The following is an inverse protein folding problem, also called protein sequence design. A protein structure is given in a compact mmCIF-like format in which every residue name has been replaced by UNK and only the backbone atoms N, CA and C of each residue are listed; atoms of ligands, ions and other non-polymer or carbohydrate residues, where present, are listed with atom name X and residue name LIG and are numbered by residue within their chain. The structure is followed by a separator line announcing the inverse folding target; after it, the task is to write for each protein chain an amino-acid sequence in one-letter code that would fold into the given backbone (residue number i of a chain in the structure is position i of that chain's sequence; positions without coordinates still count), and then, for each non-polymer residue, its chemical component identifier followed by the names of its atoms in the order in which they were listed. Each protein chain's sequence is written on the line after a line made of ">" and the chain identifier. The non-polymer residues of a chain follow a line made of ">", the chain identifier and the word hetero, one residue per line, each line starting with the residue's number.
data_IF_370780457269
#
_entry.id   IF_370780457269
#
_cell.length_a   1.000
_cell.length_b   1.000
_cell.length_c   1.000
_cell.angle_alpha   90.00
_cell.angle_beta   90.00
_cell.angle_gamma   90.00
#
_symmetry.space_group_name_H-M   'P 1'
#
loop_
_entity.id
_entity.type
_entity.pdbx_description
1 polymer ?
#
# COMPACT_ATOMS: atom_id res chain seq x y z
N UNK A 1 44.52 42.67 -10.87
CA UNK A 1 43.63 41.94 -9.79
C UNK A 1 42.08 42.74 -9.77
N UNK A 2 41.44 42.11 -10.52
CA UNK A 2 40.25 42.78 -11.05
C UNK A 2 39.08 42.74 -9.51
N UNK A 3 38.73 44.32 -9.24
CA UNK A 3 38.04 44.12 -8.49
C UNK A 3 36.14 44.07 -8.42
N UNK A 4 35.84 42.98 -7.75
CA UNK A 4 33.99 42.72 -8.34
C UNK A 4 33.61 43.83 -7.47
N UNK A 5 32.64 44.69 -8.58
CA UNK A 5 31.57 45.44 -8.06
C UNK A 5 30.54 45.18 -8.20
N UNK A 6 30.27 45.29 -6.83
CA UNK A 6 29.02 44.81 -6.23
C UNK A 6 27.87 46.15 -6.70
N UNK A 7 27.04 45.79 -7.41
CA UNK A 7 25.75 46.41 -7.98
C UNK A 7 24.33 46.35 -7.16
N UNK A 8 23.52 47.80 -7.34
CA UNK A 8 21.91 47.26 -6.72
C UNK A 8 21.49 45.98 -7.27
N UNK A 9 21.79 45.57 -8.93
CA UNK A 9 21.39 44.78 -9.39
C UNK A 9 21.83 43.37 -9.27
N UNK A 10 22.94 43.00 -8.66
CA UNK A 10 24.02 41.91 -8.72
C UNK A 10 22.71 41.83 -6.82
N UNK A 11 22.57 42.84 -6.13
CA UNK A 11 22.07 42.63 -4.93
C UNK A 11 20.55 42.49 -4.84
N UNK A 12 19.88 42.60 -5.77
CA UNK A 12 18.58 42.42 -6.19
C UNK A 12 18.39 41.09 -6.55
N UNK A 13 19.29 40.53 -7.93
CA UNK A 13 19.11 39.32 -8.08
C UNK A 13 19.54 38.18 -7.39
N UNK A 14 20.57 38.23 -6.39
CA UNK A 14 21.17 37.96 -5.49
C UNK A 14 19.89 37.28 -4.51
N UNK A 15 19.01 38.16 -4.08
CA UNK A 15 18.13 38.50 -2.64
C UNK A 15 16.74 37.32 -3.67
N UNK A 16 16.18 37.98 -4.65
CA UNK A 16 15.71 36.99 -5.68
C UNK A 16 15.57 35.93 -5.61
N UNK A 17 16.93 35.05 -5.75
CA UNK A 17 17.37 34.05 -5.61
C UNK A 17 17.44 33.43 -4.75
N UNK A 18 18.00 34.07 -3.60
CA UNK A 18 17.67 33.34 -2.27
C UNK A 18 16.11 33.24 -1.69
N UNK A 19 15.51 34.14 -1.75
CA UNK A 19 14.02 33.86 -1.83
C UNK A 19 13.12 32.66 -2.53
N UNK A 20 13.59 32.83 -3.77
CA UNK A 20 13.11 31.65 -4.48
C UNK A 20 13.60 30.55 -4.03
N UNK A 21 15.12 30.32 -3.31
CA UNK A 21 15.81 28.69 -2.83
C UNK A 21 14.73 28.65 -1.70
N UNK A 22 14.45 29.77 -0.69
CA UNK A 22 13.56 29.30 0.54
C UNK A 22 11.93 28.67 0.02
N UNK A 23 11.36 28.94 -0.77
CA UNK A 23 9.83 28.73 -1.11
C UNK A 23 9.98 27.36 -2.03
N UNK A 24 10.87 27.33 -2.81
CA UNK A 24 10.78 25.91 -3.16
C UNK A 24 10.45 24.23 -2.04
N UNK A 25 10.90 24.26 -1.33
CA UNK A 25 10.25 23.13 -0.35
C UNK A 25 8.89 23.40 0.65
N UNK A 26 7.78 24.32 -0.50
CA UNK A 26 6.65 24.21 0.59
C UNK A 26 5.70 23.57 -0.29
N UNK A 27 6.15 23.27 -1.97
CA UNK A 27 5.76 22.45 -2.73
C UNK A 27 5.53 21.50 -2.44
N UNK A 28 6.58 20.26 -1.81
CA UNK A 28 6.92 19.39 -1.53
C UNK A 28 6.92 18.72 -0.21
N UNK A 29 5.89 19.28 0.40
CA UNK A 29 5.69 18.56 1.77
C UNK A 29 4.45 17.45 1.36
N UNK A 30 4.88 16.28 1.66
CA UNK A 30 3.93 15.14 1.52
C UNK A 30 2.74 15.11 2.26
N UNK A 31 1.40 15.21 1.70
CA UNK A 31 0.75 15.64 2.47
C UNK A 31 -0.02 14.74 3.96
N UNK A 32 0.04 14.90 4.63
CA UNK A 32 0.31 14.40 5.94
C UNK A 32 -1.44 13.50 5.95
N UNK A 33 -1.17 12.22 5.88
CA UNK A 33 -2.20 10.93 5.86
C UNK A 33 -3.14 11.54 7.07
N UNK A 34 -4.52 11.72 6.42
CA UNK A 34 -5.89 11.88 7.04
C UNK A 34 -6.12 10.97 7.51
N UNK A 35 -6.63 10.58 8.77
CA UNK A 35 -6.81 9.24 9.52
C UNK A 35 -8.61 9.47 9.52
N UNK A 36 -9.12 8.36 8.91
CA UNK A 36 -10.54 8.06 9.27
C UNK A 36 -11.36 8.85 8.16
N UNK A 37 -12.57 8.55 7.90
CA UNK A 37 -13.26 9.57 7.46
C UNK A 37 -14.45 8.04 6.45
N UNK A 38 -14.65 8.33 5.52
CA UNK A 38 -15.56 7.46 4.53
C UNK A 38 -14.68 7.43 3.04
N UNK A 39 -14.58 6.10 2.59
CA UNK A 39 -14.51 6.48 0.86
C UNK A 39 -15.46 5.79 0.65
N UNK A 40 -16.00 6.48 -0.14
CA UNK A 40 -17.28 5.92 -1.31
C UNK A 40 -17.16 5.59 -2.92
N UNK A 41 -16.95 4.25 -2.61
CA UNK A 41 -16.61 3.87 -4.29
C UNK A 41 -17.62 3.52 -5.30
N UNK A 42 -17.67 3.67 -6.20
CA UNK A 42 -19.08 2.93 -7.41
C UNK A 42 -18.19 1.38 -7.52
N UNK A 43 -19.50 0.67 -7.35
CA UNK A 43 -19.24 -0.72 -7.45
C UNK A 43 -20.01 -1.05 -9.21
N UNK A 44 -19.33 -2.06 -10.32
CA UNK A 44 -20.11 -1.96 -11.45
C UNK A 44 -21.64 -3.31 -11.20
N UNK A 45 -21.20 -3.90 -10.36
CA UNK A 45 -22.19 -5.37 -10.06
C UNK A 45 -22.64 -4.98 -8.58
N UNK A 46 -23.84 -5.81 -8.44
CA UNK A 46 -24.18 -6.04 -7.21
C UNK A 46 -23.77 -7.77 -6.74
N UNK A 47 -22.96 -8.16 -5.58
CA UNK A 47 -22.98 -9.18 -5.83
C UNK A 47 -24.21 -10.24 -4.95
N UNK A 48 -24.27 -11.03 -5.45
CA UNK A 48 -25.48 -11.85 -4.94
C UNK A 48 -25.39 -12.67 -3.56
N UNK A 49 -24.21 -12.96 -3.18
CA UNK A 49 -23.71 -13.21 -1.66
C UNK A 49 -22.25 -12.70 -1.71
N UNK A 50 -21.93 -13.43 -0.81
CA UNK A 50 -20.03 -12.31 -0.40
C UNK A 50 -19.23 -13.62 0.50
N UNK A 51 -19.84 -14.70 -0.29
CA UNK A 51 -19.16 -15.87 -0.10
C UNK A 51 -17.92 -16.66 -1.16
N UNK A 52 -16.76 -16.33 -1.25
CA UNK A 52 -16.03 -16.68 -2.39
C UNK A 52 -15.72 -18.08 -2.35
N UNK A 53 -16.04 -18.87 -1.36
CA UNK A 53 -15.85 -20.08 -1.86
C UNK A 53 -17.18 -20.69 -2.05
N UNK A 54 -17.87 -19.95 -2.52
CA UNK A 54 -19.66 -20.43 -3.21
C UNK A 54 -19.08 -20.04 -4.55
N UNK A 55 -19.33 -18.81 -5.47
CA UNK A 55 -18.91 -17.88 -6.00
C UNK A 55 -17.73 -17.48 -6.80
N UNK A 56 -17.00 -17.92 -7.56
CA UNK A 56 -16.13 -16.99 -7.74
C UNK A 56 -16.22 -16.44 -8.88
N UNK A 57 -16.60 -14.76 -8.93
CA UNK A 57 -16.73 -13.77 -9.37
C UNK A 57 -16.20 -12.26 -8.96
N UNK A 58 -15.60 -11.48 -10.13
CA UNK A 58 -15.51 -10.15 -9.45
C UNK A 58 -16.13 -8.90 -8.90
N UNK A 59 -17.93 -9.28 -8.82
CA UNK A 59 -18.64 -8.45 -7.74
C UNK A 59 -18.69 -8.97 -6.56
N UNK A 60 -18.26 -10.40 -6.46
CA UNK A 60 -18.15 -11.06 -5.13
C UNK A 60 -16.83 -10.49 -4.30
N UNK A 61 -15.74 -10.75 -5.14
CA UNK A 61 -14.29 -10.84 -4.69
C UNK A 61 -13.51 -9.15 -4.13
N UNK A 62 -14.54 -8.05 -4.53
CA UNK A 62 -14.59 -6.57 -4.61
C UNK A 62 -14.99 -6.45 -3.28
N UNK A 63 -16.06 -7.03 -2.85
CA UNK A 63 -16.37 -6.86 -1.51
C UNK A 63 -15.74 -7.85 -0.52
N UNK A 64 -15.48 -9.31 -0.93
CA UNK A 64 -15.13 -10.18 0.12
C UNK A 64 -13.66 -10.19 0.44
N UNK A 65 -12.68 -9.16 -0.18
CA UNK A 65 -11.65 -9.06 -0.23
C UNK A 65 -11.37 -8.34 0.89
N UNK A 66 -12.27 -7.41 1.35
CA UNK A 66 -12.00 -6.37 2.65
C UNK A 66 -12.31 -7.09 3.94
N UNK A 67 -13.79 -8.15 3.39
CA UNK A 67 -14.06 -9.03 4.45
C UNK A 67 -13.13 -9.94 5.31
N UNK A 68 -12.44 -11.24 5.00
CA UNK A 68 -12.07 -12.02 4.64
C UNK A 68 -10.24 -11.81 3.98
N UNK A 69 -9.60 -12.51 4.57
CA UNK A 69 -7.90 -12.28 4.06
C UNK A 69 -7.57 -13.61 3.20
N UNK A 70 -6.45 -14.32 2.17
CA UNK A 70 -6.28 -14.80 1.84
C UNK A 70 -5.04 -15.52 2.45
N UNK A 71 -3.94 -16.67 2.53
CA UNK A 71 -2.69 -17.24 2.96
C UNK A 71 -1.88 -16.25 2.55
N UNK A 72 -2.05 -16.57 0.96
CA UNK A 72 -1.21 -15.86 0.06
C UNK A 72 -1.81 -14.60 -0.88
N UNK A 73 -1.37 -13.96 -1.81
CA UNK A 73 -1.73 -13.33 -3.07
C UNK A 73 -0.65 -13.40 -3.90
N UNK A 74 -1.32 -13.20 -5.07
CA UNK A 74 -0.27 -13.22 -6.53
C UNK A 74 0.65 -11.73 -6.69
N UNK A 75 1.96 -12.07 -6.92
CA UNK A 75 2.35 -10.68 -7.11
C UNK A 75 3.31 -10.69 -8.02
N UNK A 76 3.77 -9.70 -8.66
CA UNK A 76 4.31 -9.21 -9.49
C UNK A 76 5.92 -9.35 -9.79
N UNK A 77 6.22 -8.90 -8.30
CA UNK A 77 7.67 -8.62 -7.29
C UNK A 77 7.97 -9.91 -6.60
N UNK A 78 7.25 -10.42 -6.23
CA UNK A 78 7.20 -11.42 -5.01
C UNK A 78 8.30 -12.79 -5.79
N UNK A 79 9.31 -13.03 -5.25
CA UNK A 79 10.37 -13.85 -5.53
C UNK A 79 9.95 -15.48 -5.96
N UNK A 80 8.65 -15.95 -5.60
CA UNK A 80 7.89 -17.04 -6.31
C UNK A 80 6.89 -16.65 -7.07
N UNK A 81 6.78 -15.56 -7.41
CA UNK A 81 5.12 -15.30 -7.75
C UNK A 81 3.68 -14.84 -6.93
N UNK A 82 4.29 -15.17 -5.52
CA UNK A 82 3.78 -14.90 -4.21
C UNK A 82 3.98 -14.12 -3.57
N UNK A 83 3.27 -13.25 -2.52
CA UNK A 83 2.77 -12.25 -1.60
C UNK A 83 2.71 -12.96 -0.37
N UNK A 84 3.42 -12.75 0.78
CA UNK A 84 2.66 -13.37 2.16
C UNK A 84 1.71 -12.41 2.58
N UNK A 85 0.55 -13.04 3.22
CA UNK A 85 -0.76 -12.71 3.94
C UNK A 85 -1.02 -12.95 5.00
N UNK A 86 -1.89 -14.51 5.31
CA UNK A 86 -2.04 -14.84 6.65
C UNK A 86 -0.50 -15.88 7.45
N UNK A 87 -0.59 -16.70 5.76
CA UNK A 87 0.75 -17.34 5.60
C UNK A 87 2.03 -16.25 5.70
N UNK A 88 2.81 -16.02 6.62
CA UNK A 88 4.08 -15.71 6.65
C UNK A 88 5.18 -16.59 5.97
N UNK A 89 5.20 -17.80 5.32
CA UNK A 89 5.85 -18.87 4.25
C UNK A 89 5.24 -20.39 4.38
N UNK A 90 5.54 -20.73 3.25
CA UNK A 90 5.45 -21.84 2.50
C UNK A 90 6.50 -22.90 2.10
N UNK A 91 6.15 -24.05 2.58
CA UNK A 91 7.35 -25.30 2.25
C UNK A 91 6.41 -26.44 1.06
N UNK A 92 7.10 -26.68 0.06
CA UNK A 92 6.09 -28.25 -0.33
C UNK A 92 7.00 -29.57 -0.38
N UNK A 93 6.29 -30.39 -0.01
CA UNK A 93 7.24 -31.62 0.43
C UNK A 93 7.93 -32.38 -1.08
N UNK A 94 8.94 -33.08 -1.12
CA UNK A 94 9.31 -33.34 -1.94
C UNK A 94 8.75 -34.41 -2.99
N UNK A 95 7.98 -34.57 -2.58
CA UNK A 95 6.70 -35.61 -3.60
C UNK A 95 6.01 -34.54 -4.21
N UNK A 96 5.58 -33.60 -3.95
CA UNK A 96 4.43 -32.26 -4.16
C UNK A 96 3.24 -32.33 -3.74
N UNK A 97 2.87 -33.78 -2.92
CA UNK A 97 1.60 -34.11 -2.19
C UNK A 97 1.28 -33.23 -0.59
N UNK A 98 1.95 -32.12 -0.63
CA UNK A 98 2.15 -31.65 0.84
C UNK A 98 2.54 -30.50 0.90
N UNK A 99 2.03 -29.14 1.85
CA UNK A 99 2.14 -28.03 1.80
C UNK A 99 1.85 -27.74 3.05
N UNK A 100 3.10 -27.01 4.21
CA UNK A 100 3.23 -27.19 4.99
C UNK A 100 3.50 -25.38 5.31
N UNK A 101 2.38 -24.60 5.91
CA UNK A 101 2.30 -23.34 5.85
C UNK A 101 2.76 -23.18 7.37
N UNK A 102 3.84 -21.61 7.34
CA UNK A 102 3.74 -21.21 8.81
C UNK A 102 2.67 -19.78 8.75
N UNK A 103 2.02 -19.64 9.77
CA UNK A 103 0.41 -18.95 10.00
C UNK A 103 1.27 -17.69 10.40
N UNK A 104 0.69 -16.66 10.59
CA UNK A 104 0.81 -15.23 11.09
C UNK A 104 0.19 -15.46 12.48
N UNK A 105 1.11 -15.02 13.66
CA UNK A 105 0.67 -15.01 14.84
C UNK A 105 -0.28 -13.93 15.32
N UNK A 106 -0.87 -14.01 16.46
CA UNK A 106 -1.76 -13.05 17.02
C UNK A 106 -3.06 -12.61 16.05
N UNK A 107 -3.55 -12.76 15.27
CA UNK A 107 -4.18 -12.57 14.06
C UNK A 107 -5.37 -13.20 14.86
N UNK A 108 -6.92 -12.65 14.56
CA UNK A 108 -8.16 -12.68 15.15
C UNK A 108 -9.50 -12.68 14.26
N UNK A 109 -10.24 -13.06 14.47
CA UNK A 109 -11.31 -13.18 13.32
C UNK A 109 -12.56 -11.82 13.98
N UNK A 110 -13.42 -11.80 13.30
CA UNK A 110 -13.97 -10.14 13.49
C UNK A 110 -14.51 -10.30 14.99
N UNK A 111 -15.40 -11.49 15.41
CA UNK A 111 -15.95 -11.96 16.68
C UNK A 111 -14.51 -12.29 17.78
N UNK A 112 -13.37 -11.54 17.92
CA UNK A 112 -12.26 -11.97 18.74
C UNK A 112 -11.31 -13.40 18.91
N UNK A 113 -11.95 -14.17 18.52
CA UNK A 113 -11.48 -15.43 18.20
C UNK A 113 -10.19 -15.71 17.71
N UNK A 114 -9.20 -16.32 18.24
CA UNK A 114 -8.03 -16.13 17.40
C UNK A 114 -7.66 -16.91 15.82
N UNK A 115 -7.22 -16.76 15.19
CA UNK A 115 -7.28 -17.60 13.74
C UNK A 115 -5.86 -18.85 13.94
N UNK A 116 -6.34 -19.75 13.81
CA UNK A 116 -5.82 -20.93 13.87
C UNK A 116 -5.35 -21.76 12.98
#
# INVERSE_FOLDING_TARGET
>A
MSAFTISRRTVLAGSAALLASTAIPVIGRAQTPKKGGRLVVAADSEPRNLNPAIVASNGVFFISSKVVETLAEASFDGKDGLQPRLALSWEGAADGLSVTFKLRDGVKWHDGKPFT
#
